data_IF_224675731538
#
_entry.id   IF_224675731538
#
_cell.length_a   1.000
_cell.length_b   1.000
_cell.length_c   1.000
_cell.angle_alpha   90.00
_cell.angle_beta   90.00
_cell.angle_gamma   90.00
#
_symmetry.space_group_name_H-M   'P 1'
#
loop_
_entity.id
_entity.type
_entity.pdbx_description
1 polymer ?
#
# COMPACT_ATOMS: atom_id res chain seq x y z
N UNK A 1 -36.37 -22.12 -5.45
CA UNK A 1 -35.83 -21.07 -6.07
C UNK A 1 -34.78 -20.37 -5.99
N UNK A 2 -33.64 -20.52 -6.96
CA UNK A 2 -32.71 -20.50 -6.71
C UNK A 2 -32.26 -18.68 -6.59
N UNK A 3 -31.89 -18.52 -5.10
CA UNK A 3 -31.66 -17.29 -5.85
C UNK A 3 -30.05 -17.11 -6.34
N UNK A 4 -29.71 -16.22 -7.78
CA UNK A 4 -28.62 -16.14 -8.56
C UNK A 4 -27.72 -15.20 -7.20
N UNK A 5 -26.93 -16.22 -6.91
CA UNK A 5 -25.63 -15.20 -6.25
C UNK A 5 -25.30 -14.35 -7.04
N UNK A 6 -25.91 -13.31 -7.28
CA UNK A 6 -24.78 -12.10 -7.59
C UNK A 6 -24.51 -11.31 -6.25
N UNK A 7 -22.92 -11.50 -6.45
CA UNK A 7 -21.89 -10.70 -5.82
C UNK A 7 -22.25 -9.10 -5.39
N UNK A 8 -22.50 -8.63 -4.57
CA UNK A 8 -22.92 -7.14 -4.37
C UNK A 8 -21.67 -6.07 -4.70
N UNK A 9 -21.88 -5.78 -4.66
CA UNK A 9 -20.58 -4.03 -5.24
C UNK A 9 -20.49 -3.64 -4.06
N UNK A 10 -19.28 -3.26 -3.49
CA UNK A 10 -18.65 -3.05 -2.56
C UNK A 10 -17.88 -1.97 -2.70
N UNK A 11 -17.75 -0.91 -1.89
CA UNK A 11 -17.03 0.90 -1.73
C UNK A 11 -16.44 0.64 -0.38
N UNK A 12 -14.87 1.48 -0.95
CA UNK A 12 -14.65 2.35 0.57
C UNK A 12 -15.58 3.49 0.00
N UNK A 13 -16.10 4.02 1.56
CA UNK A 13 -17.19 4.85 2.34
C UNK A 13 -15.77 6.19 3.37
N UNK A 14 -15.06 5.35 3.84
CA UNK A 14 -14.23 6.26 4.33
C UNK A 14 -13.10 5.94 4.31
N UNK A 15 -11.99 6.93 4.86
CA UNK A 15 -10.54 6.67 4.90
C UNK A 15 -9.76 7.64 5.88
N UNK A 16 -9.00 6.94 6.85
CA UNK A 16 -7.82 7.96 7.86
C UNK A 16 -6.40 7.24 7.63
N UNK A 17 -5.47 8.34 7.60
CA UNK A 17 -4.38 8.11 7.71
C UNK A 17 -3.70 9.05 7.81
N UNK A 18 -2.44 8.67 8.74
CA UNK A 18 -1.59 9.13 9.34
C UNK A 18 0.16 8.72 9.41
N UNK A 19 1.15 9.73 8.90
CA UNK A 19 2.50 9.69 8.85
C UNK A 19 3.69 10.21 8.90
N UNK A 20 4.41 9.52 9.82
CA UNK A 20 5.54 10.65 10.12
C UNK A 20 6.71 10.09 10.16
N UNK A 21 8.05 10.89 10.19
CA UNK A 21 9.34 10.02 10.37
C UNK A 21 9.55 9.61 11.53
N UNK A 22 8.77 10.08 12.27
CA UNK A 22 9.49 9.08 13.89
C UNK A 22 7.87 9.12 14.52
N UNK A 23 7.05 8.56 14.95
CA UNK A 23 6.25 8.59 16.31
C UNK A 23 6.84 8.38 17.38
N UNK A 24 7.22 9.38 18.26
CA UNK A 24 7.72 9.09 19.71
C UNK A 24 7.12 9.35 20.69
N UNK A 25 6.06 9.96 20.69
CA UNK A 25 5.07 10.57 21.58
C UNK A 25 3.78 10.10 21.64
N UNK A 26 3.66 8.66 20.84
CA UNK A 26 1.94 7.77 21.20
C UNK A 26 2.75 6.62 20.69
N UNK A 27 2.06 5.40 21.07
CA UNK A 27 1.96 4.02 20.69
C UNK A 27 1.36 4.00 19.25
N UNK A 28 1.08 2.75 18.70
CA UNK A 28 0.25 2.35 17.71
C UNK A 28 -0.97 2.13 18.36
N UNK A 29 -1.27 1.66 19.48
CA UNK A 29 -2.71 1.88 19.92
C UNK A 29 -3.64 2.85 19.84
N UNK A 30 -2.73 4.56 20.21
CA UNK A 30 -3.17 5.62 20.29
C UNK A 30 -3.49 6.03 19.17
N UNK A 31 -2.66 5.98 17.86
CA UNK A 31 -2.48 5.90 16.82
C UNK A 31 -3.65 5.77 15.90
N UNK A 32 -3.76 4.58 16.17
CA UNK A 32 -5.05 3.73 15.57
C UNK A 32 -6.21 4.03 16.13
N UNK A 33 -6.35 4.53 17.49
CA UNK A 33 -7.75 4.42 18.24
C UNK A 33 -8.30 5.95 17.74
N UNK A 34 -7.37 6.66 17.16
CA UNK A 34 -7.51 8.05 16.70
C UNK A 34 -8.06 7.97 15.55
N UNK A 35 -7.04 7.06 13.97
CA UNK A 35 -7.64 6.92 13.03
C UNK A 35 -9.09 5.96 13.02
N UNK A 36 -9.69 5.24 13.23
CA UNK A 36 -10.76 4.48 13.01
C UNK A 36 -11.32 5.37 13.69
N UNK A 37 -11.59 5.67 14.96
CA UNK A 37 -12.53 7.12 15.55
C UNK A 37 -12.79 8.16 14.42
N UNK A 38 -11.47 8.68 13.64
CA UNK A 38 -11.82 9.64 12.66
C UNK A 38 -12.63 9.14 11.65
N UNK A 39 -12.15 7.60 11.01
CA UNK A 39 -12.58 7.36 9.69
C UNK A 39 -14.50 6.85 10.04
N UNK A 40 -14.38 6.64 11.40
CA UNK A 40 -16.20 6.21 11.36
C UNK A 40 -16.87 7.54 12.02
N UNK A 41 -16.28 8.43 12.38
CA UNK A 41 -17.68 9.56 12.54
C UNK A 41 -17.46 10.50 11.42
N UNK A 42 -16.40 10.41 10.38
CA UNK A 42 -16.76 11.17 8.78
C UNK A 42 -17.88 10.56 8.48
N UNK A 43 -18.64 9.42 8.53
CA UNK A 43 -19.92 8.62 8.02
C UNK A 43 -20.66 8.48 8.98
N UNK A 44 -20.47 8.82 10.05
CA UNK A 44 -21.77 8.03 11.02
C UNK A 44 -21.30 6.97 11.32
N UNK A 45 -21.16 5.91 11.31
CA UNK A 45 -20.90 4.53 11.65
C UNK A 45 -20.70 4.43 12.97
N UNK A 46 -21.87 3.72 13.85
CA UNK A 46 -20.66 3.23 15.28
C UNK A 46 -20.52 1.79 15.23
N UNK A 47 -19.82 1.50 16.48
CA UNK A 47 -19.03 0.36 16.62
C UNK A 47 -19.83 -1.15 16.31
N UNK A 48 -21.03 -1.00 16.38
CA UNK A 48 -21.95 -1.65 16.77
C UNK A 48 -22.84 -2.34 15.03
N UNK A 49 -22.34 -1.50 14.31
CA UNK A 49 -22.77 -0.76 12.61
C UNK A 49 -21.72 -1.69 12.29
N UNK A 50 -20.71 -2.02 12.49
CA UNK A 50 -18.97 -2.65 11.87
C UNK A 50 -19.04 -4.09 11.65
N UNK A 51 -19.70 -4.60 11.09
CA UNK A 51 -20.25 -6.31 11.05
C UNK A 51 -18.64 -7.17 10.96
N UNK A 52 -17.62 -6.60 10.42
CA UNK A 52 -16.07 -6.99 10.91
C UNK A 52 -15.61 -6.60 10.26
N UNK A 53 -14.12 -6.45 11.31
CA UNK A 53 -12.66 -5.97 11.26
C UNK A 53 -12.17 -6.93 11.35
N UNK A 54 -10.94 -5.93 10.16
CA UNK A 54 -9.63 -7.32 9.64
C UNK A 54 -8.36 -6.14 9.40
N UNK A 55 -7.72 -6.46 10.19
CA UNK A 55 -6.58 -5.67 10.47
C UNK A 55 -5.14 -6.43 9.68
N UNK A 56 -4.05 -5.65 9.07
CA UNK A 56 -3.04 -5.91 8.57
C UNK A 56 -1.92 -5.43 9.30
N UNK A 57 -0.49 -6.57 9.61
CA UNK A 57 0.72 -5.88 10.48
C UNK A 57 1.34 -7.42 10.31
N UNK A 58 2.87 -6.92 10.81
CA UNK A 58 3.81 -8.15 11.38
C UNK A 58 3.93 -8.40 12.59
N UNK A 59 4.29 -9.40 12.62
CA UNK A 59 4.79 -9.75 13.91
C UNK A 59 6.28 -9.91 14.12
N UNK A 60 7.01 -9.56 12.99
CA UNK A 60 8.51 -9.65 12.89
C UNK A 60 9.18 -7.81 13.03
N UNK A 61 7.62 -7.39 12.35
CA UNK A 61 8.14 -5.96 12.56
C UNK A 61 8.13 -5.17 13.92
N UNK A 62 6.77 -6.15 14.63
CA UNK A 62 6.70 -5.31 15.95
C UNK A 62 7.30 -6.20 17.08
N UNK A 63 8.17 -7.14 16.16
CA UNK A 63 9.15 -7.91 17.86
C UNK A 63 8.37 -8.47 18.15
N UNK A 64 7.06 -9.11 18.47
CA UNK A 64 6.48 -9.67 19.51
C UNK A 64 5.37 -10.61 18.73
N UNK A 65 4.90 -11.67 18.88
CA UNK A 65 3.89 -12.68 18.56
C UNK A 65 2.62 -12.21 18.78
N UNK A 66 1.81 -12.42 17.86
CA UNK A 66 0.57 -11.86 18.29
C UNK A 66 0.42 -10.17 18.44
N UNK A 67 1.26 -9.54 17.28
CA UNK A 67 1.32 -8.13 17.62
C UNK A 67 -0.16 -7.27 17.67
N UNK A 68 -1.11 -7.75 16.77
CA UNK A 68 -2.82 -7.54 16.37
C UNK A 68 -3.09 -7.56 17.41
N UNK A 69 -3.14 -8.09 18.38
CA UNK A 69 -3.86 -7.99 19.64
C UNK A 69 -3.84 -6.80 20.67
N UNK A 70 -2.86 -6.21 20.68
CA UNK A 70 -2.73 -4.72 21.10
C UNK A 70 -3.50 -3.97 20.54
N UNK A 71 -3.85 -3.66 19.35
CA UNK A 71 -4.63 -2.55 18.85
C UNK A 71 -6.20 -2.54 18.58
N UNK A 72 -6.43 -4.03 19.38
CA UNK A 72 -7.81 -4.72 19.54
C UNK A 72 -8.23 -3.98 20.09
N UNK A 73 -7.88 -3.22 21.15
CA UNK A 73 -7.91 -1.79 22.37
C UNK A 73 -8.43 -0.63 21.33
N UNK A 74 -7.70 -0.39 20.19
CA UNK A 74 -8.13 0.92 19.78
C UNK A 74 -9.24 0.57 18.79
N UNK A 75 -9.93 -0.73 18.55
CA UNK A 75 -11.13 -1.05 18.01
C UNK A 75 -12.13 -1.00 18.98
N UNK A 76 -11.65 -1.35 20.23
CA UNK A 76 -12.75 -1.48 21.46
C UNK A 76 -13.69 -2.99 21.13
N UNK A 77 -12.70 -3.94 21.56
CA UNK A 77 -13.32 -5.10 21.33
C UNK A 77 -14.61 -5.58 22.57
N UNK A 78 -15.31 -4.62 22.86
CA UNK A 78 -16.45 -4.93 23.84
C UNK A 78 -17.71 -3.97 23.67
N UNK A 79 -18.80 -4.31 23.09
CA UNK A 79 -18.50 -6.45 23.24
C UNK A 79 -18.40 -6.86 22.07
N UNK A 80 -18.67 -8.12 22.63
CA UNK A 80 -17.36 -9.13 21.26
C UNK A 80 -17.53 -8.63 19.54
N UNK A 81 -16.46 -8.62 18.99
CA UNK A 81 -16.57 -8.41 17.32
C UNK A 81 -16.22 -9.42 17.04
N UNK A 82 -16.84 -9.12 15.30
CA UNK A 82 -15.78 -10.49 14.54
C UNK A 82 -14.67 -9.76 14.07
N UNK A 83 -13.68 -10.42 13.88
CA UNK A 83 -12.54 -9.96 13.92
C UNK A 83 -11.37 -11.07 12.73
N UNK A 84 -10.54 -10.56 12.18
CA UNK A 84 -9.31 -11.80 11.73
C UNK A 84 -8.11 -10.21 11.54
N UNK A 85 -7.03 -11.63 11.29
CA UNK A 85 -5.84 -10.89 11.10
C UNK A 85 -5.13 -11.13 9.81
N UNK A 86 -4.26 -11.09 9.39
CA UNK A 86 -3.43 -10.45 7.91
C UNK A 86 -2.04 -10.32 8.15
N UNK A 87 -1.19 -11.14 8.61
CA UNK A 87 0.02 -11.06 8.67
C UNK A 87 0.90 -10.52 7.75
N UNK A 88 0.20 -9.82 7.10
CA UNK A 88 0.82 -8.87 5.49
C UNK A 88 0.43 -7.06 6.01
N UNK A 89 0.31 -6.22 4.68
CA UNK A 89 0.43 -5.39 4.70
C UNK A 89 -1.60 -5.09 4.20
N UNK A 90 -1.86 -4.12 5.17
CA UNK A 90 -3.45 -3.90 5.70
C UNK A 90 -4.32 -3.95 3.82
N UNK A 91 -3.91 -3.87 2.90
CA UNK A 91 -4.34 -3.92 1.35
C UNK A 91 -4.61 -5.43 1.25
N UNK A 92 -4.42 -6.20 1.61
CA UNK A 92 -4.19 -7.71 1.97
C UNK A 92 -5.29 -8.08 2.89
N UNK A 93 -5.54 -7.83 4.35
CA UNK A 93 -6.60 -7.26 4.87
C UNK A 93 -8.29 -7.00 4.20
N UNK A 94 -7.75 -5.63 3.53
CA UNK A 94 -9.51 -5.04 2.96
C UNK A 94 -9.05 -6.28 1.77
N UNK A 95 -8.50 -6.81 0.81
CA UNK A 95 -9.07 -8.38 0.23
C UNK A 95 -10.40 -9.60 0.90
N UNK A 96 -9.73 -9.59 2.39
CA UNK A 96 -10.48 -10.61 3.53
C UNK A 96 -11.73 -9.83 3.30
N UNK A 97 -11.65 -8.80 4.43
CA UNK A 97 -13.04 -7.76 4.27
C UNK A 97 -13.66 -7.49 2.80
N UNK A 98 -13.31 -7.49 2.12
CA UNK A 98 -14.32 -7.29 0.45
C UNK A 98 -14.60 -8.36 0.41
N UNK A 99 -14.21 -9.74 0.22
CA UNK A 99 -14.88 -11.62 0.20
C UNK A 99 -16.17 -11.18 0.70
N UNK A 100 -15.92 -10.76 2.00
CA UNK A 100 -17.26 -11.24 3.29
C UNK A 100 -18.49 -10.43 2.89
N UNK A 101 -17.83 -9.04 2.01
CA UNK A 101 -18.85 -7.67 1.70
C UNK A 101 -19.65 -8.26 0.47
N UNK A 102 -18.72 -9.17 -0.44
CA UNK A 102 -19.25 -9.42 -1.62
C UNK A 102 -20.62 -10.31 -1.44
N UNK A 103 -19.88 -11.30 -0.53
CA UNK A 103 -21.24 -12.46 -0.30
C UNK A 103 -22.50 -12.51 0.39
N UNK A 104 -22.19 -11.11 1.17
CA UNK A 104 -23.24 -10.76 2.11
C UNK A 104 -23.21 -11.20 3.46
N UNK A 105 -22.31 -11.81 3.73
CA UNK A 105 -22.14 -12.05 4.91
C UNK A 105 -21.97 -11.00 6.30
N UNK A 106 -21.77 -9.87 5.52
CA UNK A 106 -22.08 -8.45 6.39
C UNK A 106 -22.23 -6.97 5.48
N UNK A 107 -22.54 -6.30 6.00
CA UNK A 107 -22.54 -5.40 4.92
C UNK A 107 -21.94 -3.25 5.14
N UNK A 108 -21.15 -4.28 6.05
CA UNK A 108 -20.10 -2.81 6.80
C UNK A 108 -18.82 -3.98 7.30
N UNK A 109 -17.94 -2.89 7.13
CA UNK A 109 -16.19 -3.61 7.67
C UNK A 109 -15.22 -2.70 7.72
N UNK A 110 -14.55 -2.72 8.65
CA UNK A 110 -13.38 -1.56 9.42
C UNK A 110 -12.02 -2.16 8.57
N UNK A 111 -11.51 -2.05 7.98
CA UNK A 111 -9.92 -2.61 7.84
C UNK A 111 -8.84 -1.35 8.07
N UNK A 112 -7.77 -2.07 9.30
CA UNK A 112 -6.92 -0.96 9.30
C UNK A 112 -4.99 -1.82 9.55
N UNK A 113 -4.33 -0.74 9.26
CA UNK A 113 -3.29 -1.42 9.43
C UNK A 113 -2.14 0.15 10.16
N UNK A 114 -1.47 -0.72 10.52
CA UNK A 114 -0.33 0.50 11.15
C UNK A 114 1.45 -0.24 11.26
N UNK A 115 2.23 1.04 11.18
CA UNK A 115 4.15 -0.09 11.15
C UNK A 115 4.31 1.22 11.70
N UNK A 116 5.38 0.78 12.71
CA UNK A 116 6.22 1.59 13.19
C UNK A 116 7.54 1.25 13.35
N UNK A 117 8.04 0.97 12.10
CA UNK A 117 9.25 0.94 11.55
C UNK A 117 10.73 1.82 12.61
N UNK A 118 10.52 2.89 12.71
CA UNK A 118 11.46 3.69 13.41
C UNK A 118 11.87 3.00 15.05
N UNK A 119 11.33 2.24 15.49
CA UNK A 119 11.37 1.37 16.78
C UNK A 119 12.55 0.28 17.23
N UNK A 120 12.81 -0.20 15.68
CA UNK A 120 13.72 -0.84 15.31
C UNK A 120 14.72 -0.96 13.64
N UNK A 121 15.29 -1.98 13.97
CA UNK A 121 16.31 -2.35 12.39
C UNK A 121 15.62 -3.12 11.77
N UNK A 122 14.90 -2.05 10.68
CA UNK A 122 14.25 -2.83 9.48
C UNK A 122 15.04 -4.09 8.57
N UNK A 123 16.66 -3.56 8.41
CA UNK A 123 17.36 -4.11 7.82
C UNK A 123 17.77 -5.60 8.61
N UNK A 124 17.97 -5.48 9.44
CA UNK A 124 17.62 -7.31 10.56
C UNK A 124 16.41 -7.92 10.37
N UNK A 125 15.55 -6.84 10.66
CA UNK A 125 14.23 -7.94 10.65
C UNK A 125 14.05 -8.54 9.12
N UNK A 126 14.25 -7.60 8.11
CA UNK A 126 14.05 -7.94 7.09
C UNK A 126 14.98 -9.26 6.36
N UNK A 127 16.46 -8.92 6.38
CA UNK A 127 17.22 -9.76 6.41
C UNK A 127 16.44 -11.45 7.19
N UNK A 128 15.75 -11.67 8.47
CA UNK A 128 15.64 -12.68 8.79
C UNK A 128 14.28 -13.26 8.04
N UNK A 129 13.13 -12.53 7.26
CA UNK A 129 12.14 -13.49 6.20
C UNK A 129 13.12 -13.76 5.19
N UNK A 130 14.27 -13.74 4.33
CA UNK A 130 14.87 -14.10 3.76
C UNK A 130 15.06 -15.65 3.73
N UNK A 131 15.18 -16.52 2.07
CA UNK A 131 15.24 -17.92 2.50
C UNK A 131 16.33 -17.85 3.65
N UNK A 132 15.97 -19.34 4.54
CA UNK A 132 16.92 -19.33 5.56
C UNK A 132 18.26 -20.26 5.48
N UNK A 133 17.65 -20.97 4.23
CA UNK A 133 19.02 -21.63 3.68
C UNK A 133 19.74 -21.51 2.49
N UNK A 134 19.81 -20.42 1.72
CA UNK A 134 20.31 -20.05 0.44
C UNK A 134 20.79 -18.30 0.38
N UNK A 135 19.91 -17.67 1.38
CA UNK A 135 19.75 -16.26 1.05
C UNK A 135 20.66 -15.85 2.28
N UNK A 136 19.70 -16.05 3.42
CA UNK A 136 19.46 -15.15 4.79
C UNK A 136 20.73 -15.45 5.89
N UNK A 137 21.36 -16.69 5.27
CA UNK A 137 22.91 -16.90 5.43
C UNK A 137 23.88 -16.06 4.94
N UNK A 138 23.58 -15.20 3.86
CA UNK A 138 24.59 -14.64 3.49
C UNK A 138 24.62 -12.84 4.28
N UNK A 139 23.12 -12.93 4.85
CA UNK A 139 22.72 -11.49 5.38
C UNK A 139 22.69 -10.37 4.83
N UNK A 140 22.66 -10.34 3.59
CA UNK A 140 21.94 -9.27 2.37
C UNK A 140 21.30 -8.70 3.09
N UNK A 141 21.10 -6.86 3.46
CA UNK A 141 20.01 -6.03 4.00
C UNK A 141 19.46 -5.59 2.21
N UNK A 142 17.92 -5.35 2.60
CA UNK A 142 17.26 -5.53 1.57
C UNK A 142 17.41 -3.94 0.48
N UNK A 143 18.02 -3.24 0.74
CA UNK A 143 18.54 -2.16 -0.20
C UNK A 143 19.68 -2.79 -1.08
N UNK A 144 20.44 -3.62 -0.43
CA UNK A 144 21.53 -4.15 -1.03
C UNK A 144 20.78 -5.18 -2.62
N UNK A 145 19.63 -5.59 -2.04
CA UNK A 145 19.30 -6.50 -2.97
C UNK A 145 18.12 -5.94 -3.86
N UNK A 146 17.60 -4.83 -3.38
CA UNK A 146 17.18 -3.61 -4.73
C UNK A 146 17.93 -3.37 -5.03
N UNK A 147 19.06 -3.19 -4.89
CA UNK A 147 20.26 -2.44 -5.75
C UNK A 147 20.82 -3.49 -7.06
N UNK A 148 20.64 -4.51 -6.55
CA UNK A 148 21.19 -5.90 -7.79
C UNK A 148 19.93 -5.78 -8.21
N UNK A 149 18.75 -5.54 -8.18
CA UNK A 149 17.73 -5.55 -9.20
C UNK A 149 17.83 -4.42 -10.00
N UNK A 150 18.19 -3.22 -9.30
CA UNK A 150 18.54 -1.68 -10.08
C UNK A 150 19.39 -2.44 -11.33
N UNK A 151 20.63 -2.38 -11.07
CA UNK A 151 21.52 -2.87 -11.65
C UNK A 151 21.17 -3.60 -12.97
N UNK A 152 20.36 -5.21 -12.43
CA UNK A 152 20.35 -5.25 -13.60
C UNK A 152 19.28 -4.76 -14.71
N UNK A 153 18.63 -4.01 -14.19
CA UNK A 153 17.43 -2.73 -15.33
C UNK A 153 18.64 -2.46 -16.06
N UNK A 154 19.65 -1.62 -15.33
CA UNK A 154 20.48 -0.78 -16.15
C UNK A 154 21.30 -1.38 -16.68
N UNK A 155 21.85 -3.00 -16.57
CA UNK A 155 22.51 -3.34 -17.62
C UNK A 155 22.22 -4.16 -18.57
N UNK A 156 20.63 -4.05 -18.62
CA UNK A 156 20.39 -4.86 -19.96
C UNK A 156 19.50 -3.77 -20.70
N UNK A 157 19.82 -2.08 -20.48
CA UNK A 157 19.77 -0.51 -20.79
C UNK A 157 17.80 -1.05 -20.78
N UNK A 158 17.42 -1.37 -19.45
CA UNK A 158 15.64 -0.91 -19.69
C UNK A 158 15.23 -0.03 -19.15
N UNK A 159 16.21 0.70 -18.06
CA UNK A 159 16.05 1.47 -17.33
C UNK A 159 17.34 3.01 -17.44
N UNK A 160 16.89 3.96 -17.15
CA UNK A 160 18.54 4.62 -16.83
C UNK A 160 18.65 5.35 -15.63
N UNK A 161 19.80 6.04 -15.05
CA UNK A 161 20.17 6.72 -13.86
C UNK A 161 19.16 8.49 -13.73
N UNK A 162 18.78 8.84 -15.41
CA UNK A 162 18.21 9.87 -15.50
C UNK A 162 16.50 9.55 -15.01
N UNK A 163 16.28 8.63 -15.17
CA UNK A 163 14.57 7.75 -15.06
C UNK A 163 14.53 7.93 -13.62
N UNK A 164 15.37 7.19 -13.54
CA UNK A 164 15.47 6.68 -11.78
C UNK A 164 15.31 8.18 -11.16
N UNK A 165 16.13 9.42 -11.49
CA UNK A 165 16.27 10.71 -11.13
C UNK A 165 14.64 11.16 -11.24
N UNK A 166 14.09 11.16 -12.29
CA UNK A 166 13.09 11.91 -12.60
C UNK A 166 11.70 11.26 -11.53
N UNK A 167 11.44 9.79 -11.50
CA UNK A 167 11.19 9.39 -10.79
C UNK A 167 10.92 9.97 -9.64
N UNK A 168 12.35 9.94 -8.78
CA UNK A 168 12.39 10.39 -7.46
C UNK A 168 12.58 12.16 -7.34
N UNK A 169 12.05 12.42 -8.02
CA UNK A 169 12.00 14.33 -8.78
C UNK A 169 10.50 14.40 -8.56
N UNK A 170 9.57 13.54 -9.06
CA UNK A 170 8.08 13.40 -9.14
C UNK A 170 7.44 13.17 -8.10
N UNK A 171 8.41 11.91 -7.18
CA UNK A 171 7.88 11.49 -5.97
C UNK A 171 8.20 13.02 -4.85
N UNK A 172 8.63 13.52 -4.83
CA UNK A 172 9.20 14.62 -3.86
C UNK A 172 8.22 16.17 -4.51
N UNK A 173 8.12 16.10 -5.78
CA UNK A 173 7.23 17.37 -5.90
C UNK A 173 5.59 16.86 -5.86
N UNK A 174 5.29 15.68 -6.18
CA UNK A 174 3.97 15.27 -5.68
C UNK A 174 3.61 15.66 -4.09
N UNK A 175 4.33 14.69 -3.53
CA UNK A 175 4.16 14.52 -1.99
C UNK A 175 4.58 16.32 -1.14
N UNK A 176 4.75 17.50 -1.71
CA UNK A 176 4.91 18.59 -1.42
C UNK A 176 3.67 19.16 -1.18
N UNK A 177 2.57 18.23 -1.60
CA UNK A 177 0.83 18.86 -1.26
C UNK A 177 0.09 17.65 -0.61
N UNK A 178 0.89 17.09 -0.08
CA UNK A 178 0.45 15.65 0.63
C UNK A 178 1.09 15.89 2.34
N UNK A 179 0.32 16.43 3.52
CA UNK A 179 0.93 16.46 4.80
C UNK A 179 1.54 15.42 5.55
N UNK A 180 1.32 14.35 4.68
CA UNK A 180 1.82 12.88 5.74
C UNK A 180 3.02 12.53 4.55
N UNK A 181 3.48 13.46 3.41
CA UNK A 181 4.37 12.71 3.09
C UNK A 181 6.19 13.36 3.97
N UNK A 182 6.70 12.88 4.29
CA UNK A 182 7.66 12.99 5.24
C UNK A 182 9.08 13.15 4.27
N UNK A 183 9.07 12.69 3.03
CA UNK A 183 10.22 13.64 1.86
C UNK A 183 9.14 14.16 0.79
N UNK A 184 9.58 15.41 0.94
CA UNK A 184 8.93 16.01 -0.12
C UNK A 184 9.60 17.58 -0.23
N UNK A 185 9.60 18.48 -1.53
CA UNK A 185 10.13 19.65 -1.99
C UNK A 185 9.44 20.03 -3.11
N UNK A 186 8.86 21.25 -3.06
CA UNK A 186 8.65 21.76 -4.56
C UNK A 186 10.04 22.07 -5.01
N UNK A 187 10.98 22.13 -4.60
CA UNK A 187 12.33 22.83 -5.38
C UNK A 187 12.85 21.75 -5.59
N UNK A 188 13.18 20.58 -5.52
CA UNK A 188 13.93 19.80 -6.00
C UNK A 188 14.79 19.80 -7.29
N UNK A 189 16.10 19.61 -7.12
CA UNK A 189 16.64 20.00 -8.58
C UNK A 189 17.00 18.86 -9.31
N UNK A 190 16.88 18.25 -10.42
CA UNK A 190 17.11 17.19 -10.90
C UNK A 190 18.73 17.04 -10.73
N UNK A 191 19.71 18.09 -11.38
CA UNK A 191 21.01 17.96 -11.06
C UNK A 191 21.15 17.54 -9.74
N UNK A 192 20.94 18.13 -8.63
CA UNK A 192 21.33 17.45 -7.18
C UNK A 192 20.71 16.01 -6.81
N UNK A 193 19.64 15.69 -7.64
CA UNK A 193 19.44 14.15 -7.32
C UNK A 193 20.22 13.52 -8.45
N UNK A 194 20.98 13.99 -9.05
CA UNK A 194 22.07 13.12 -10.24
C UNK A 194 23.63 13.07 -9.88
N UNK A 195 23.65 13.91 -9.06
CA UNK A 195 24.96 14.43 -8.18
C UNK A 195 25.29 13.57 -6.88
N UNK A 196 23.79 12.88 -6.30
CA UNK A 196 23.58 12.35 -5.04
C UNK A 196 25.35 11.06 -4.85
N UNK A 197 25.74 10.98 -4.13
CA UNK A 197 26.32 10.02 -3.78
C UNK A 197 25.23 8.58 -3.54
N UNK A 198 25.65 7.13 -4.37
CA UNK A 198 25.54 5.72 -4.28
C UNK A 198 25.36 5.87 -2.72
N UNK A 199 24.41 5.07 -1.84
CA UNK A 199 24.29 4.66 -0.83
C UNK A 199 24.43 2.85 -0.90
N UNK A 200 24.20 2.65 -1.96
CA UNK A 200 24.41 1.03 -2.15
C UNK A 200 24.05 1.36 -4.05
N UNK A 201 24.83 1.40 -4.63
CA UNK A 201 25.23 1.66 -5.81
C UNK A 201 24.22 0.42 -6.81
N UNK A 202 23.41 0.76 -7.80
CA UNK A 202 23.50 2.15 -7.83
C UNK A 202 22.82 3.30 -7.10
N UNK A 203 21.83 2.60 -6.51
CA UNK A 203 20.77 3.13 -5.51
C UNK A 203 21.33 4.77 -4.34
N UNK A 204 21.08 5.91 -4.89
CA UNK A 204 20.82 7.39 -4.44
C UNK A 204 20.16 7.08 -3.18
N UNK A 205 20.07 8.18 -1.80
CA UNK A 205 19.00 8.44 -1.04
C UNK A 205 17.77 8.55 -1.49
N UNK A 206 17.64 9.66 -2.33
CA UNK A 206 16.54 9.78 -3.44
C UNK A 206 15.56 8.73 -3.96
N UNK A 207 17.06 7.55 -4.53
CA UNK A 207 15.48 6.34 -4.98
C UNK A 207 15.41 5.57 -4.24
N UNK A 208 15.53 5.31 -2.75
CA UNK A 208 15.30 4.58 -1.84
C UNK A 208 13.59 4.79 -1.27
N UNK A 209 12.97 4.52 -0.88
CA UNK A 209 11.82 4.96 0.12
C UNK A 209 12.16 5.93 1.42
N UNK A 210 11.25 7.02 1.91
CA UNK A 210 11.65 7.16 3.00
C UNK A 210 10.19 6.60 3.67
N UNK A 211 11.34 6.00 5.17
CA UNK A 211 10.41 5.29 5.42
C UNK A 211 9.95 6.15 6.83
N UNK A 212 8.77 5.83 7.02
CA UNK A 212 7.62 6.84 7.66
C UNK A 212 7.30 5.83 9.18
N UNK A 213 6.77 5.68 10.02
CA UNK A 213 5.89 5.06 11.02
C UNK A 213 4.46 6.51 11.07
N UNK A 214 3.13 5.22 11.11
CA UNK A 214 1.98 5.83 11.05
C UNK A 214 0.90 4.21 10.85
N UNK A 215 -0.07 4.94 9.93
CA UNK A 215 -1.29 3.71 10.03
C UNK A 215 -2.17 4.07 9.10
N UNK A 216 -3.05 3.44 8.99
CA UNK A 216 -4.46 3.59 8.02
C UNK A 216 -5.63 3.07 8.25
N UNK A 217 -6.95 3.57 8.54
CA UNK A 217 -7.99 3.14 8.96
C UNK A 217 -8.92 3.55 7.39
N UNK A 218 -9.98 2.11 6.82
CA UNK A 218 -10.65 2.31 6.23
C UNK A 218 -12.73 1.33 6.57
N UNK A 219 -12.90 2.25 6.19
CA UNK A 219 -14.69 1.75 6.23
C UNK A 219 -15.14 1.19 5.39
N UNK A 220 -15.25 -0.39 4.63
CA UNK A 220 -15.96 -0.92 3.54
C UNK A 220 -17.64 -0.81 3.47
N UNK A 221 -18.37 -0.47 2.76
CA UNK A 221 -19.57 -0.97 2.55
C UNK A 221 -19.97 -1.48 1.27
N UNK A 222 -21.19 -1.75 1.64
CA UNK A 222 -21.73 -2.77 -0.04
C UNK A 222 -23.04 -2.47 -0.08
N UNK A 223 -23.09 -2.43 -1.46
CA UNK A 223 -24.78 -1.75 -2.09
C UNK A 223 -24.83 -0.34 -1.59
N UNK A 224 -26.35 -0.44 -0.95
CA UNK A 224 -26.80 0.62 -1.16
C UNK A 224 -26.24 1.12 0.38
N UNK A 225 -25.95 0.38 1.28
CA UNK A 225 -25.42 0.84 2.54
C UNK A 225 -24.17 1.82 1.70
N UNK A 226 -23.08 1.31 1.19
CA UNK A 226 -22.51 2.26 0.78
C UNK A 226 -22.88 3.80 0.25
N UNK A 227 -24.01 3.77 -0.27
CA UNK A 227 -24.75 5.24 -1.25
C UNK A 227 -25.30 5.60 0.36
N UNK A 228 -25.63 5.32 1.32
CA UNK A 228 -26.66 5.86 2.18
C UNK A 228 -25.17 6.68 3.44
N UNK A 229 -23.88 5.91 3.20
CA UNK A 229 -22.70 6.57 4.26
C UNK A 229 -21.88 7.79 3.32
N UNK A 230 -21.90 7.28 1.75
CA UNK A 230 -21.20 8.52 1.46
C UNK A 230 -22.11 8.74 0.09
N UNK A 231 -21.89 10.04 -0.28
CA UNK A 231 -22.28 10.55 -1.34
C UNK A 231 -21.92 9.85 -2.50
N UNK A 232 -20.57 9.80 -2.58
CA UNK A 232 -19.60 9.92 -3.87
C UNK A 232 -18.97 8.38 -3.40
N UNK A 233 -19.38 7.23 -3.36
CA UNK A 233 -18.65 6.00 -2.72
C UNK A 233 -17.46 5.71 -3.60
N UNK A 234 -16.37 5.12 -3.50
CA UNK A 234 -15.10 4.35 -4.48
C UNK A 234 -15.49 3.16 -4.60
N UNK A 235 -15.93 2.86 -5.71
CA UNK A 235 -16.65 1.64 -6.07
C UNK A 235 -15.09 0.39 -6.11
N UNK A 236 -15.26 -0.17 -5.45
CA UNK A 236 -14.04 -1.60 -6.08
C UNK A 236 -14.31 -2.43 -7.21
N UNK A 237 -13.87 -2.01 -8.08
CA UNK A 237 -14.49 -2.96 -9.64
C UNK A 237 -13.54 -4.10 -9.95
N UNK A 238 -12.26 -4.04 -8.92
CA UNK A 238 -11.54 -5.54 -8.96
C UNK A 238 -10.76 -5.19 -8.23
N UNK A 239 -10.22 -6.45 -7.52
CA UNK A 239 -9.21 -6.61 -6.86
C UNK A 239 -8.56 -7.75 -6.83
N UNK A 240 -7.41 -8.01 -7.12
CA UNK A 240 -6.72 -9.40 -6.79
C UNK A 240 -4.93 -9.29 -6.50
N UNK A 241 -4.52 -10.67 -6.06
CA UNK A 241 -3.35 -10.34 -6.02
C UNK A 241 -2.78 -11.86 -6.12
N UNK A 242 -1.35 -12.05 -6.41
CA UNK A 242 -0.55 -12.74 -6.95
C UNK A 242 1.08 -12.74 -5.74
N UNK A 243 1.73 -13.95 -6.15
CA UNK A 243 2.81 -13.78 -5.76
C UNK A 243 3.69 -14.81 -6.39
N UNK A 244 4.71 -14.28 -6.88
CA UNK A 244 6.28 -14.95 -7.47
C UNK A 244 6.82 -15.65 -6.59
N UNK A 245 7.89 -16.89 -7.19
CA UNK A 245 8.31 -17.34 -6.49
C UNK A 245 9.38 -16.29 -5.04
N UNK A 246 9.36 -16.94 -3.84
CA UNK A 246 10.06 -16.43 -3.21
C UNK A 246 11.95 -16.50 -3.41
N UNK A 247 12.36 -17.58 -3.87
CA UNK A 247 13.80 -18.00 -4.71
C UNK A 247 14.76 -16.91 -5.93
N UNK A 248 14.81 -16.00 -5.38
CA UNK A 248 15.26 -14.42 -6.53
C UNK A 248 15.98 -15.11 -7.52
N UNK A 249 16.91 -16.14 -7.29
CA UNK A 249 17.12 -16.77 -8.71
C UNK A 249 16.55 -17.67 -9.40
N UNK A 250 15.49 -17.50 -9.55
CA UNK A 250 14.28 -18.43 -10.59
C UNK A 250 13.66 -17.41 -11.34
N UNK A 251 13.59 -16.01 -10.63
CA UNK A 251 13.09 -14.90 -10.95
C UNK A 251 13.73 -14.21 -12.28
N UNK A 252 13.15 -13.32 -12.91
CA UNK A 252 13.24 -12.41 -13.96
C UNK A 252 13.03 -11.00 -12.65
N UNK A 253 14.08 -10.73 -11.93
CA UNK A 253 14.19 -9.51 -11.32
C UNK A 253 14.29 -8.19 -11.95
N UNK A 254 13.86 -7.98 -12.97
CA UNK A 254 13.62 -7.08 -14.71
C UNK A 254 12.35 -6.79 -14.88
N UNK A 255 11.09 -7.76 -14.31
CA UNK A 255 9.69 -7.66 -14.26
C UNK A 255 8.93 -8.30 -12.91
N UNK A 256 7.57 -8.14 -12.76
CA UNK A 256 7.13 -8.75 -11.83
C UNK A 256 5.64 -8.56 -12.38
N UNK A 257 6.19 -10.23 -12.75
CA UNK A 257 4.69 -10.72 -13.58
C UNK A 257 3.43 -11.19 -12.64
N UNK A 258 3.79 -11.16 -11.44
CA UNK A 258 2.55 -11.63 -10.42
C UNK A 258 1.59 -10.04 -10.18
N UNK A 259 2.82 -8.51 -10.67
CA UNK A 259 2.07 -7.23 -10.55
C UNK A 259 1.11 -7.40 -12.01
N UNK A 260 1.77 -7.75 -13.01
CA UNK A 260 1.01 -7.50 -14.15
C UNK A 260 -0.32 -8.67 -14.20
N UNK A 261 -0.01 -9.69 -13.47
CA UNK A 261 -1.32 -10.68 -13.42
C UNK A 261 -2.48 -10.21 -12.68
N UNK A 262 -2.09 -9.72 -11.28
CA UNK A 262 -3.03 -9.23 -10.31
C UNK A 262 -3.66 -7.94 -11.34
N UNK A 263 -2.80 -6.91 -11.94
CA UNK A 263 -3.60 -5.63 -12.79
C UNK A 263 -4.33 -6.15 -13.93
N UNK A 264 -4.07 -7.60 -14.55
CA UNK A 264 -5.14 -7.63 -15.50
C UNK A 264 -6.37 -8.54 -14.67
N UNK A 265 -6.31 -8.85 -13.65
CA UNK A 265 -6.93 -9.65 -13.02
C UNK A 265 -8.37 -8.67 -12.44
N UNK A 266 -7.35 -7.64 -11.91
CA UNK A 266 -8.48 -6.41 -11.05
C UNK A 266 -9.08 -5.53 -12.58
N UNK A 267 -8.79 -5.78 -13.51
CA UNK A 267 -9.55 -5.43 -14.81
C UNK A 267 -8.80 -4.12 -15.30
N UNK A 268 -7.61 -3.65 -15.00
CA UNK A 268 -6.63 -2.70 -15.13
C UNK A 268 -7.05 -1.90 -16.89
N UNK A 269 -7.01 -3.23 -18.05
CA UNK A 269 -7.91 -2.47 -19.04
C UNK A 269 -9.23 -2.30 -19.88
N UNK A 270 -10.24 -2.28 -18.15
CA UNK A 270 -11.35 -1.83 -18.99
C UNK A 270 -11.71 -0.83 -18.58
N UNK A 271 -11.00 0.54 -18.83
CA UNK A 271 -11.04 1.76 -19.32
C UNK A 271 -10.19 2.56 -18.68
N UNK A 272 -10.10 3.81 -18.73
CA UNK A 272 -9.26 4.86 -18.63
C UNK A 272 -8.49 4.87 -17.39
N UNK A 273 -7.33 4.89 -17.05
CA UNK A 273 -6.89 5.57 -15.51
C UNK A 273 -6.62 6.74 -15.66
N UNK A 274 -7.08 7.72 -14.82
CA UNK A 274 -6.96 8.92 -14.30
C UNK A 274 -5.52 8.72 -13.28
N UNK A 275 -5.63 7.84 -12.36
CA UNK A 275 -4.40 7.79 -11.18
C UNK A 275 -3.92 6.32 -10.83
N UNK A 276 -2.33 6.33 -10.62
CA UNK A 276 -2.34 5.34 -10.50
C UNK A 276 -1.42 5.02 -8.76
N UNK A 277 -1.86 5.01 -7.93
CA UNK A 277 -0.78 5.23 -6.78
C UNK A 277 -0.05 4.05 -6.06
N UNK A 278 1.00 3.48 -6.75
CA UNK A 278 1.88 2.35 -6.74
C UNK A 278 2.81 2.19 -5.80
N UNK A 279 2.89 0.90 -4.92
CA UNK A 279 4.32 0.93 -4.59
C UNK A 279 5.46 0.21 -4.57
N UNK A 280 6.29 0.71 -4.52
CA UNK A 280 7.82 0.51 -4.38
C UNK A 280 8.95 0.57 -3.56
N UNK A 281 9.61 -0.09 -3.29
CA UNK A 281 10.71 0.66 -2.46
C UNK A 281 11.83 1.28 -3.09
N UNK A 282 11.55 1.31 -4.18
CA UNK A 282 12.59 2.40 -5.04
C UNK A 282 12.20 2.73 -6.26
N UNK A 283 13.10 3.60 -6.54
CA UNK A 283 12.35 4.16 -7.91
C UNK A 283 12.79 3.49 -9.15
N UNK A 284 13.85 2.53 -9.35
CA UNK A 284 13.61 1.55 -10.15
C UNK A 284 12.29 0.45 -10.26
N UNK A 285 11.99 0.18 -8.60
CA UNK A 285 10.84 -0.90 -9.01
C UNK A 285 9.70 -0.20 -9.23
N UNK A 286 9.10 1.26 -9.18
CA UNK A 286 8.45 2.06 -9.38
C UNK A 286 8.33 2.25 -11.19
N UNK A 287 9.77 1.83 -12.02
CA UNK A 287 9.62 2.49 -13.41
C UNK A 287 9.28 0.35 -13.60
N UNK A 288 9.52 -0.66 -13.21
CA UNK A 288 8.94 -1.49 -13.55
C UNK A 288 7.51 -1.81 -13.30
N UNK A 289 6.93 -1.23 -12.24
CA UNK A 289 5.90 -1.32 -12.09
C UNK A 289 4.66 -0.50 -12.99
N UNK A 290 5.47 0.97 -13.61
CA UNK A 290 4.70 1.33 -14.46
C UNK A 290 5.02 0.97 -15.54
N UNK A 291 5.58 -0.44 -16.27
CA UNK A 291 5.67 -0.86 -17.42
C UNK A 291 4.93 -2.30 -17.07
N UNK A 292 4.93 -2.84 -16.26
CA UNK A 292 3.73 -4.05 -16.16
C UNK A 292 2.36 -3.73 -16.33
N UNK A 293 2.25 -2.32 -15.73
CA UNK A 293 0.64 -2.31 -15.41
C UNK A 293 0.50 -1.09 -17.04
N UNK A 294 1.40 -1.30 -17.81
CA UNK A 294 1.15 -0.06 -18.85
C UNK A 294 0.79 1.00 -18.71
N UNK A 295 1.24 1.52 -18.01
CA UNK A 295 1.22 3.36 -17.68
C UNK A 295 1.29 4.14 -18.49
N UNK A 296 0.49 5.17 -19.27
CA UNK A 296 0.60 5.97 -19.94
C UNK A 296 0.79 7.58 -19.85
N UNK A 297 1.13 8.91 -20.37
CA UNK A 297 1.57 10.12 -19.90
C UNK A 297 0.14 10.65 -19.30
N UNK A 298 -0.76 10.10 -19.32
CA UNK A 298 -2.32 10.64 -19.21
C UNK A 298 -2.47 9.89 -18.04
N UNK A 299 -1.88 8.88 -17.15
CA UNK A 299 -2.14 8.71 -15.95
C UNK A 299 -1.22 8.87 -14.99
N UNK A 300 -2.23 10.44 -14.01
CA UNK A 300 -0.86 10.43 -13.25
C UNK A 300 -0.15 9.26 -11.89
N UNK A 301 0.82 9.42 -11.91
CA UNK A 301 1.75 8.27 -10.83
C UNK A 301 1.61 8.87 -9.59
N UNK A 302 1.37 8.40 -8.48
CA UNK A 302 1.99 8.53 -7.27
C UNK A 302 1.76 10.15 -6.79
N UNK A 303 0.11 10.69 -6.77
CA UNK A 303 -0.35 12.10 -6.56
C UNK A 303 0.58 12.27 -5.38
N UNK A 304 0.25 11.35 -4.40
CA UNK A 304 0.30 11.59 -2.93
C UNK A 304 2.04 11.37 -2.35
N UNK A 305 2.65 11.32 -3.51
CA UNK A 305 4.25 11.23 -3.46
C UNK A 305 4.73 10.02 -3.40
N UNK A 306 3.93 8.98 -3.14
CA UNK A 306 4.32 7.59 -3.38
C UNK A 306 5.07 6.95 -1.80
N UNK A 307 5.17 5.35 -1.94
CA UNK A 307 6.36 5.32 -1.21
C UNK A 307 7.47 5.73 -1.19
N UNK A 308 7.90 6.29 -2.07
CA UNK A 308 9.17 7.13 -2.25
C UNK A 308 9.23 8.26 -1.45
N UNK A 309 8.00 8.85 -1.02
CA UNK A 309 7.81 10.50 -0.34
C UNK A 309 7.51 9.76 0.82
N UNK A 310 6.98 8.71 1.52
CA UNK A 310 6.50 7.82 2.98
C UNK A 310 6.25 6.53 2.40
N UNK A 311 6.88 5.53 3.37
CA UNK A 311 6.62 4.24 3.64
C UNK A 311 6.25 3.72 4.65
N UNK A 312 5.47 3.39 5.14
CA UNK A 312 4.69 3.16 6.52
C UNK A 312 4.59 1.62 6.20
N UNK A 313 5.48 0.82 6.74
CA UNK A 313 5.80 -0.92 6.32
C UNK A 313 4.54 -1.38 7.24
N UNK A 314 3.61 -2.33 6.32
CA UNK A 314 2.35 -3.07 6.53
C UNK A 314 1.61 -1.95 6.31
N UNK A 315 1.60 -1.02 6.38
CA UNK A 315 -0.11 -0.27 5.92
C UNK A 315 0.43 0.50 4.30
N UNK A 316 1.73 0.68 3.96
CA UNK A 316 1.70 1.51 2.73
C UNK A 316 0.69 1.03 1.30
N UNK A 317 0.32 0.06 1.77
CA UNK A 317 -0.42 -0.41 0.13
C UNK A 317 -1.92 -0.33 0.53
N UNK A 318 -2.52 -0.05 2.09
CA UNK A 318 -4.09 0.36 2.76
C UNK A 318 -3.52 1.78 2.23
N UNK A 319 -2.65 2.67 2.74
CA UNK A 319 -2.49 4.30 2.46
C UNK A 319 -2.56 4.53 0.66
N UNK A 320 -2.27 3.41 -0.18
CA UNK A 320 -2.40 3.87 -1.65
C UNK A 320 -3.66 3.51 -2.40
N UNK A 321 -4.72 2.69 -1.35
CA UNK A 321 -5.80 2.77 -1.73
C UNK A 321 -7.04 3.61 -0.98
N UNK A 322 -6.23 4.44 0.47
CA UNK A 322 -7.23 5.44 0.56
C UNK A 322 -6.59 6.36 0.14
N UNK A 323 -5.37 6.60 -0.60
CA UNK A 323 -5.10 7.63 -1.57
C UNK A 323 -6.14 8.07 -2.76
N UNK A 324 -6.36 6.79 -3.32
CA UNK A 324 -7.13 6.26 -4.73
C UNK A 324 -8.45 6.96 -4.07
N UNK A 325 -8.65 6.31 -3.20
CA UNK A 325 -10.54 6.64 -2.57
C UNK A 325 -10.26 8.15 -2.01
N UNK A 326 -9.53 8.40 -1.55
CA UNK A 326 -10.00 9.87 -1.04
C UNK A 326 -9.70 10.69 -2.20
N UNK A 327 -9.56 10.76 -3.38
CA UNK A 327 -9.65 11.56 -4.93
C UNK A 327 -10.60 11.31 -5.33
N UNK A 328 -11.12 9.69 -5.68
CA UNK A 328 -12.38 9.51 -5.68
C UNK A 328 -13.58 10.29 -5.27
N UNK A 329 -13.91 9.68 -4.07
CA UNK A 329 -14.81 10.40 -2.78
C UNK A 329 -15.06 11.86 -3.22
N UNK A 330 -13.47 12.83 -3.33
CA UNK A 330 -13.71 14.11 -3.13
C UNK A 330 -13.76 14.56 -4.77
N UNK A 331 -14.07 13.75 -5.79
CA UNK A 331 -14.15 14.01 -6.87
C UNK A 331 -13.10 14.49 -7.57
N UNK A 332 -11.82 14.24 -7.43
CA UNK A 332 -10.63 14.83 -7.98
C UNK A 332 -10.81 13.53 -9.14
N UNK A 333 -10.63 12.83 -8.86
CA UNK A 333 -10.81 11.70 -10.28
C UNK A 333 -11.71 10.89 -10.13
N UNK A 334 -12.11 10.07 -11.52
CA UNK A 334 -12.92 9.21 -11.11
C UNK A 334 -12.57 7.76 -11.44
N UNK A 335 -11.33 7.49 -11.79
CA UNK A 335 -10.94 6.36 -11.67
C UNK A 335 -9.57 6.19 -11.31
N UNK A 336 -8.92 5.15 -10.79
CA UNK A 336 -7.52 4.60 -10.02
C UNK A 336 -7.38 3.35 -9.70
N UNK A 337 -5.79 2.88 -9.76
CA UNK A 337 -5.65 1.87 -9.34
C UNK A 337 -5.12 2.16 -7.97
N UNK A 338 -4.82 1.60 -7.55
CA UNK A 338 -4.28 1.57 -6.07
C UNK A 338 -3.01 -0.11 -6.03
N UNK A 339 -1.72 -0.03 -5.46
CA UNK A 339 -1.13 -1.13 -5.76
C UNK A 339 -0.28 -0.81 -4.21
N UNK A 340 -0.46 -2.33 -3.93
CA UNK A 340 0.76 -2.98 -3.05
C UNK A 340 1.58 -3.93 -2.87
N UNK A 341 2.54 -3.70 -2.57
CA UNK A 341 3.50 -5.04 -2.65
C UNK A 341 4.18 -5.25 -0.93
N UNK A 342 4.61 -6.13 -1.09
CA UNK A 342 5.33 -7.23 -0.32
C UNK A 342 6.65 -8.20 -0.82
N UNK A 343 7.17 -8.70 0.00
CA UNK A 343 8.94 -9.17 -0.30
C UNK A 343 9.83 -8.63 -0.86
N UNK A 344 10.95 -9.39 -1.17
CA UNK A 344 12.11 -8.24 -1.89
C UNK A 344 11.73 -8.65 -3.39
N UNK A 345 11.98 -7.55 -3.99
CA UNK A 345 11.98 -7.76 -5.42
C UNK A 345 10.55 -7.49 -6.02
N UNK A 346 9.68 -6.78 -5.45
CA UNK A 346 8.22 -7.18 -5.87
C UNK A 346 7.70 -8.30 -5.69
N UNK A 347 8.06 -9.38 -4.95
CA UNK A 347 7.49 -10.95 -4.70
C UNK A 347 6.32 -11.19 -4.89
N UNK A 348 5.27 -10.43 -4.38
CA UNK A 348 3.64 -10.46 -3.89
C UNK A 348 2.96 -8.73 -4.21
N UNK A 349 2.45 -9.08 -4.99
CA UNK A 349 1.70 -7.80 -5.62
C UNK A 349 0.17 -8.33 -5.34
N UNK A 350 -0.18 -6.68 -4.95
CA UNK A 350 -2.03 -7.00 -5.00
C UNK A 350 -2.42 -5.69 -5.68
N UNK A 351 -3.49 -5.59 -6.74
CA UNK A 351 -4.11 -4.60 -7.57
C UNK A 351 -5.39 -4.38 -6.69
N UNK A 352 -5.80 -3.09 -6.56
CA UNK A 352 -7.38 -2.73 -6.29
C UNK A 352 -7.80 -1.60 -7.60
N UNK A 353 -8.56 -1.97 -8.08
CA UNK A 353 -9.08 -0.51 -8.98
C UNK A 353 -10.56 0.18 -8.57
N UNK A 354 -10.28 0.99 -8.31
CA UNK A 354 -11.47 2.25 -7.83
C UNK A 354 -12.50 3.15 -8.69
N UNK A 355 -13.34 3.26 -8.78
CA UNK A 355 -14.22 4.04 -9.21
C UNK A 355 -15.26 4.61 -9.03
N UNK A 356 -15.36 6.02 -9.17
CA UNK A 356 -16.36 6.86 -8.75
C UNK A 356 -17.74 6.55 -9.89
N UNK A 357 -18.91 7.32 -8.77
CA UNK A 357 -20.25 6.86 -10.12
C UNK A 357 -20.28 8.21 -10.31
#
# INVERSE_FOLDING_TARGET
MSKSNSFRDVAVVSVASHQTKILSEVNEVQLMADLISNCRNSVGVTQEEIGFTCSGSSDFLAGQAFSFVHTLDSVGAFPPISESHVEMDGAFALYEAWVKLQIGEVDTALVYSYGKPSAGSIIDVLATQLDPYYVSPLWPDCFSIAALQARLLLDKGLITLEKMAETSMRSQKNGSDNPNAVRSSKDVSFENLMNEPAIVDPLRASDISEIADGGCAIILAAGDKAKSLCERPAWIKGIDHRVDSHTLGVRDLTRSPSAFLAAEKAGINADRLDLAEIHGMTSAQELILEKEFDLNEETRVNLSGGSLASDTMMASGLIRISEVASRIISGQVDRGLAHATSGPCLQQNLVCILEGE
#
